data_IF_520196979573
#
_entry.id   IF_520196979573
#
_cell.length_a   1.000
_cell.length_b   1.000
_cell.length_c   1.000
_cell.angle_alpha   90.00
_cell.angle_beta   90.00
_cell.angle_gamma   90.00
#
_symmetry.space_group_name_H-M   'P 1'
#
loop_
_entity.id
_entity.type
_entity.pdbx_description
1 polymer ?
#
# COMPACT_ATOMS: atom_id res chain seq x y z
N UNK A 1 31.88 -39.83 66.40
CA UNK A 1 30.30 -40.44 66.58
C UNK A 1 29.60 -39.64 65.31
N UNK A 2 28.93 -40.25 64.43
CA UNK A 2 27.70 -40.27 63.42
C UNK A 2 27.50 -38.80 63.56
N UNK A 3 26.31 -38.19 63.10
CA UNK A 3 25.59 -38.64 61.84
C UNK A 3 25.39 -37.48 60.87
N UNK A 4 25.23 -38.20 59.66
CA UNK A 4 24.96 -37.86 58.47
C UNK A 4 23.06 -38.27 58.53
N UNK A 5 22.19 -36.75 59.14
CA UNK A 5 21.11 -36.52 58.68
C UNK A 5 21.02 -35.13 58.14
N UNK A 6 20.03 -34.34 57.45
CA UNK A 6 20.09 -33.07 56.90
C UNK A 6 20.74 -32.84 56.08
N UNK A 7 20.86 -33.34 54.72
CA UNK A 7 21.28 -32.34 53.60
C UNK A 7 20.27 -33.34 52.52
N UNK A 8 19.16 -32.66 52.31
CA UNK A 8 17.46 -32.84 51.29
C UNK A 8 16.84 -32.29 51.78
N UNK A 9 17.23 -30.95 51.74
CA UNK A 9 16.04 -29.77 51.17
C UNK A 9 16.16 -28.62 50.87
N UNK A 10 16.72 -28.01 49.45
CA UNK A 10 17.03 -26.79 49.17
C UNK A 10 17.59 -26.58 47.66
N UNK A 11 17.34 -27.68 46.78
CA UNK A 11 17.83 -27.29 45.23
C UNK A 11 15.98 -27.92 44.36
N UNK A 12 15.06 -26.78 44.43
CA UNK A 12 14.02 -27.03 43.82
C UNK A 12 12.85 -26.29 44.13
N UNK A 13 13.19 -25.36 43.21
CA UNK A 13 12.11 -24.38 42.29
C UNK A 13 13.32 -23.26 41.83
N UNK A 14 12.44 -23.04 40.60
CA UNK A 14 13.46 -21.85 39.89
C UNK A 14 14.33 -22.63 38.44
N UNK A 15 13.97 -23.70 37.99
CA UNK A 15 13.65 -23.14 36.73
C UNK A 15 12.59 -24.21 35.25
N UNK A 16 11.84 -22.77 35.96
CA UNK A 16 10.27 -22.43 35.42
C UNK A 16 10.98 -21.75 33.58
N UNK A 17 11.72 -22.24 32.93
CA UNK A 17 11.68 -21.89 32.00
C UNK A 17 10.60 -21.66 31.39
N UNK A 18 9.77 -20.64 31.57
CA UNK A 18 8.67 -19.93 30.65
C UNK A 18 9.53 -19.73 29.11
N UNK A 19 9.32 -20.95 28.53
CA UNK A 19 9.72 -20.88 26.55
C UNK A 19 8.39 -19.86 26.04
N UNK A 20 8.74 -18.88 26.68
CA UNK A 20 7.56 -17.56 25.73
C UNK A 20 8.10 -17.98 24.08
N UNK A 21 7.74 -18.94 23.40
CA UNK A 21 7.64 -19.23 22.02
C UNK A 21 7.39 -17.49 21.39
N UNK A 22 8.18 -16.92 20.99
CA UNK A 22 8.16 -15.46 20.80
C UNK A 22 7.64 -15.75 19.20
N UNK A 23 6.64 -15.96 18.83
CA UNK A 23 5.75 -15.81 17.68
C UNK A 23 6.31 -14.90 17.03
N UNK A 24 6.75 -14.74 15.59
CA UNK A 24 6.97 -13.39 15.41
C UNK A 24 5.63 -12.59 14.77
N UNK A 25 5.58 -11.64 14.90
CA UNK A 25 4.19 -10.65 15.50
C UNK A 25 3.63 -10.56 13.77
N UNK A 26 2.51 -10.57 13.63
CA UNK A 26 2.18 -9.90 12.06
C UNK A 26 1.78 -8.51 12.35
N UNK A 27 2.50 -7.88 11.87
CA UNK A 27 3.18 -6.65 11.54
C UNK A 27 1.80 -5.94 10.53
N UNK A 28 1.02 -4.98 11.12
CA UNK A 28 -0.35 -4.74 10.39
C UNK A 28 -0.02 -3.09 10.13
N UNK A 29 0.10 -2.72 8.91
CA UNK A 29 -0.06 -1.08 8.57
C UNK A 29 -1.14 -0.57 8.70
N UNK A 30 -1.77 0.51 9.13
CA UNK A 30 -3.03 0.94 9.25
C UNK A 30 -3.04 1.99 8.77
N UNK A 31 -3.53 2.38 7.75
CA UNK A 31 -3.74 4.10 7.18
C UNK A 31 -5.26 4.55 7.40
N UNK A 32 -4.76 5.25 8.08
CA UNK A 32 -5.92 6.33 8.43
C UNK A 32 -5.98 7.38 7.29
N UNK A 33 -6.95 7.22 6.05
CA UNK A 33 -7.41 8.32 4.72
C UNK A 33 -7.37 9.40 5.44
N UNK A 34 -6.83 10.50 4.41
CA UNK A 34 -7.25 11.52 4.27
C UNK A 34 -5.90 12.06 6.03
N UNK A 35 -6.73 13.67 6.11
CA UNK A 35 -6.05 14.41 7.29
C UNK A 35 -5.33 15.13 6.90
N UNK A 36 -5.24 16.61 8.13
CA UNK A 36 -4.78 17.61 7.82
C UNK A 36 -5.89 18.50 7.26
N UNK A 37 -5.53 19.07 6.00
CA UNK A 37 -6.14 20.19 5.09
C UNK A 37 -7.26 19.25 4.09
N UNK A 38 -6.73 17.89 4.09
CA UNK A 38 -7.67 17.27 3.20
C UNK A 38 -8.65 16.57 4.54
N UNK A 39 -10.23 17.12 4.39
CA UNK A 39 -11.26 16.45 5.13
C UNK A 39 -11.76 15.16 4.48
N UNK A 40 -11.51 14.56 3.39
CA UNK A 40 -12.26 13.25 3.10
C UNK A 40 -13.60 14.06 2.51
N UNK A 41 -14.59 13.31 2.82
CA UNK A 41 -15.50 13.24 1.98
C UNK A 41 -16.67 14.11 3.80
N UNK A 42 -17.23 14.90 3.43
CA UNK A 42 -18.01 15.85 4.21
C UNK A 42 -19.16 15.35 4.37
N UNK A 43 -20.11 14.88 5.34
CA UNK A 43 -21.54 14.73 5.31
C UNK A 43 -22.65 15.76 5.48
N UNK A 44 -23.26 15.33 4.65
CA UNK A 44 -24.33 16.93 4.46
C UNK A 44 -25.14 17.29 6.04
N UNK A 45 -25.17 16.45 6.63
CA UNK A 45 -26.21 16.98 7.67
C UNK A 45 -25.73 17.13 9.28
N UNK A 46 -24.81 16.54 9.58
CA UNK A 46 -23.97 17.19 10.92
C UNK A 46 -22.76 17.62 10.26
N UNK A 47 -22.24 17.73 9.04
CA UNK A 47 -20.82 17.98 8.77
C UNK A 47 -19.79 17.27 9.21
N UNK A 48 -19.94 16.13 9.60
CA UNK A 48 -19.01 14.95 10.22
C UNK A 48 -17.65 14.55 8.52
N UNK A 49 -16.50 14.84 9.52
CA UNK A 49 -15.25 14.70 8.21
C UNK A 49 -14.69 13.34 8.71
N UNK A 50 -14.70 12.83 7.20
CA UNK A 50 -14.04 11.33 7.11
C UNK A 50 -12.68 11.50 7.67
N UNK A 51 -11.97 12.23 7.66
CA UNK A 51 -10.50 12.24 8.57
C UNK A 51 -10.48 12.14 9.79
N UNK A 52 -11.78 12.41 10.69
CA UNK A 52 -11.96 12.11 11.93
C UNK A 52 -12.52 10.68 12.35
N UNK A 53 -13.29 10.73 11.29
CA UNK A 53 -14.06 9.03 11.34
C UNK A 53 -12.61 7.88 11.30
N UNK A 54 -12.27 8.30 10.07
CA UNK A 54 -10.58 7.36 10.00
C UNK A 54 -9.82 7.03 11.08
N UNK A 55 -9.36 8.13 11.16
CA UNK A 55 -8.55 8.26 12.39
C UNK A 55 -9.22 7.88 13.80
N UNK A 56 -9.85 7.64 14.01
CA UNK A 56 -10.86 7.19 15.56
C UNK A 56 -10.97 5.77 15.25
N UNK A 57 -11.75 5.22 13.93
CA UNK A 57 -11.69 3.54 13.69
C UNK A 57 -9.51 3.46 13.54
N UNK A 58 -8.66 3.67 13.04
CA UNK A 58 -7.48 3.18 13.12
C UNK A 58 -7.11 3.06 14.11
N UNK A 59 -6.81 3.99 15.27
CA UNK A 59 -6.68 4.04 16.59
C UNK A 59 -7.06 3.33 17.52
N UNK A 60 -8.78 2.72 17.36
CA UNK A 60 -9.63 1.36 18.18
C UNK A 60 -9.08 0.48 17.19
N UNK A 61 -8.81 0.35 16.22
CA UNK A 61 -7.81 -0.99 15.64
C UNK A 61 -6.30 -1.11 16.03
N UNK A 62 -5.85 -0.36 16.36
CA UNK A 62 -4.56 -0.38 16.67
C UNK A 62 -4.39 -0.89 18.19
N UNK A 63 -5.27 0.06 19.12
CA UNK A 63 -5.31 -0.64 19.87
C UNK A 63 -5.56 -2.63 20.78
N UNK A 64 -6.44 -2.99 19.37
CA UNK A 64 -6.99 -4.01 19.35
C UNK A 64 -5.93 -5.02 18.71
N UNK A 65 -4.87 -4.16 17.76
CA UNK A 65 -3.61 -5.68 17.44
C UNK A 65 -2.57 -5.04 18.48
N UNK A 66 -2.33 -4.15 19.04
CA UNK A 66 -1.75 -3.99 20.36
C UNK A 66 -1.99 -4.73 21.43
N UNK A 67 -2.90 -5.14 22.00
CA UNK A 67 -3.59 -5.71 22.82
C UNK A 67 -2.91 -7.07 22.73
N UNK A 68 -3.67 -8.19 21.22
CA UNK A 68 -3.17 -9.17 20.60
C UNK A 68 -1.33 -9.61 20.61
N UNK A 69 -1.06 -10.67 21.24
CA UNK A 69 0.35 -10.73 21.37
C UNK A 69 0.63 -11.25 19.71
N UNK A 70 -0.31 -11.78 18.96
CA UNK A 70 0.70 -12.09 17.81
C UNK A 70 0.14 -11.06 16.58
N UNK A 71 -0.17 -9.74 17.22
CA UNK A 71 -0.34 -8.73 16.17
C UNK A 71 0.77 -7.62 16.54
N UNK A 72 1.05 -6.48 15.69
CA UNK A 72 1.87 -5.61 15.89
C UNK A 72 0.88 -4.39 15.22
N UNK A 73 0.18 -3.05 15.26
CA UNK A 73 -0.25 -2.24 15.03
C UNK A 73 0.38 -0.82 14.43
N UNK A 74 0.67 -0.55 13.49
CA UNK A 74 2.10 0.63 12.97
C UNK A 74 0.55 1.47 12.10
N UNK A 75 0.50 2.50 12.37
CA UNK A 75 -0.29 4.18 12.12
C UNK A 75 0.32 4.49 10.96
N UNK A 76 -0.35 4.74 9.67
CA UNK A 76 0.29 5.59 9.20
C UNK A 76 0.26 7.14 9.31
N UNK A 77 -0.78 7.89 10.10
CA UNK A 77 -0.97 8.96 10.96
C UNK A 77 -1.24 8.64 12.12
N UNK A 78 -0.95 9.16 13.09
CA UNK A 78 -1.29 9.58 15.02
C UNK A 78 -2.39 10.11 14.99
N UNK A 79 -2.30 11.29 14.20
CA UNK A 79 -2.96 12.75 14.48
C UNK A 79 -3.79 13.30 13.26
N UNK A 80 -4.22 14.56 13.32
CA UNK A 80 -4.61 14.93 11.96
C UNK A 80 -3.45 16.03 11.75
N UNK A 81 -2.71 15.25 10.45
CA UNK A 81 -2.03 15.78 9.63
C UNK A 81 -2.13 15.13 8.26
N UNK A 82 -1.82 15.90 7.54
CA UNK A 82 -1.71 15.34 5.81
C UNK A 82 -0.19 14.44 5.97
N UNK A 83 -0.84 13.40 4.90
CA UNK A 83 0.50 12.23 4.10
C UNK A 83 -0.16 12.07 3.15
N UNK A 84 1.02 12.28 2.23
CA UNK A 84 0.83 12.03 0.08
C UNK A 84 1.03 10.53 0.17
N UNK A 85 -0.06 10.80 -0.77
CA UNK A 85 -0.23 8.73 -1.21
C UNK A 85 1.06 7.57 -0.90
N UNK A 86 2.36 8.01 -1.75
CA UNK A 86 3.26 7.32 -1.62
C UNK A 86 3.81 7.58 -0.19
N UNK A 87 3.24 8.01 0.40
CA UNK A 87 4.27 8.03 1.87
C UNK A 87 3.65 7.04 2.81
N UNK A 88 2.37 6.94 2.40
CA UNK A 88 1.10 5.76 3.13
C UNK A 88 1.89 4.27 3.12
N UNK A 89 2.42 4.35 1.94
CA UNK A 89 2.92 2.68 1.22
C UNK A 89 4.54 2.91 2.06
N UNK A 90 5.13 4.11 2.11
CA UNK A 90 6.47 4.20 2.46
C UNK A 90 6.70 3.23 4.38
N UNK A 91 5.65 4.17 4.77
CA UNK A 91 5.63 3.95 6.03
C UNK A 91 5.48 2.14 6.47
N UNK A 92 4.98 1.71 6.13
CA UNK A 92 4.48 0.45 5.81
C UNK A 92 5.40 -0.54 5.54
N UNK A 93 6.64 -0.38 4.38
CA UNK A 93 7.45 -1.17 3.85
C UNK A 93 8.55 -0.72 5.40
N UNK A 94 9.03 0.71 5.45
CA UNK A 94 10.20 0.79 6.42
C UNK A 94 9.48 0.38 8.10
N UNK A 95 8.63 -0.19 8.28
CA UNK A 95 8.06 -0.74 9.72
C UNK A 95 8.20 -2.33 9.08
N UNK A 96 8.59 -3.21 8.29
CA UNK A 96 8.29 -4.29 7.40
C UNK A 96 6.96 -4.66 7.65
N UNK A 97 5.47 -4.38 7.29
CA UNK A 97 4.43 -4.53 7.76
C UNK A 97 3.85 -5.67 6.73
N UNK A 98 3.44 -7.07 7.16
CA UNK A 98 3.05 -7.52 6.73
C UNK A 98 1.91 -7.78 5.73
N UNK A 99 0.49 -6.78 6.14
CA UNK A 99 -0.89 -6.53 5.67
C UNK A 99 -0.51 -4.66 5.79
N UNK A 100 -1.02 -4.10 5.11
CA UNK A 100 -2.08 -2.96 4.50
C UNK A 100 -3.20 -3.21 4.74
N UNK A 101 -3.91 -1.74 5.55
CA UNK A 101 -5.30 -1.84 5.86
C UNK A 101 -5.48 0.16 5.77
N UNK A 102 -5.97 0.31 4.84
CA UNK A 102 -6.10 1.70 4.41
C UNK A 102 -7.93 1.65 4.99
N UNK A 103 -8.17 2.58 5.58
CA UNK A 103 -9.69 2.58 6.57
C UNK A 103 -9.77 4.32 5.66
N UNK A 104 -10.98 3.90 5.19
CA UNK A 104 -12.02 5.36 4.43
C UNK A 104 -13.72 4.91 4.96
N UNK A 105 -14.24 6.15 4.80
CA UNK A 105 -15.50 6.16 4.77
C UNK A 105 -16.39 7.41 3.86
N UNK A 106 -16.09 6.37 2.74
CA UNK A 106 -16.63 7.14 1.40
C UNK A 106 -17.96 8.04 1.38
N UNK A 107 -18.08 9.00 0.05
CA UNK A 107 -19.37 9.44 -0.21
C UNK A 107 -19.78 9.43 -1.57
N UNK A 108 -21.08 8.79 -2.04
CA UNK A 108 -21.60 8.84 -3.44
C UNK A 108 -22.11 10.33 -3.68
N UNK A 109 -21.59 11.05 -4.80
CA UNK A 109 -21.96 12.26 -5.14
C UNK A 109 -23.56 12.05 -6.26
N UNK A 110 -23.32 10.73 -6.36
CA UNK A 110 -24.78 10.43 -7.28
C UNK A 110 -25.82 9.76 -6.31
N UNK A 111 -25.47 9.17 -5.40
CA UNK A 111 -26.25 8.56 -4.58
C UNK A 111 -26.16 8.43 -3.20
N UNK A 112 -27.29 9.33 -2.06
CA UNK A 112 -27.39 9.73 -1.09
C UNK A 112 -27.99 7.53 -0.35
N UNK A 113 -28.38 7.16 -1.01
CA UNK A 113 -28.84 6.20 -0.67
C UNK A 113 -27.62 4.96 -0.41
N UNK A 114 -26.91 4.91 -1.09
CA UNK A 114 -25.72 4.14 -1.31
C UNK A 114 -25.40 4.05 0.62
N UNK A 115 -25.30 2.69 1.06
CA UNK A 115 -25.24 2.34 2.02
C UNK A 115 -23.91 1.52 2.57
N UNK A 116 -23.85 1.14 3.69
CA UNK A 116 -22.99 -0.29 4.14
C UNK A 116 -21.89 -0.60 3.35
N UNK A 117 -20.80 -1.49 4.30
CA UNK A 117 -19.41 -1.65 4.23
C UNK A 117 -19.08 -1.76 2.54
N UNK A 118 -17.56 -1.51 2.63
CA UNK A 118 -17.22 -3.32 1.08
C UNK A 118 -15.81 -2.50 1.48
N UNK A 119 -15.17 -3.62 0.64
CA UNK A 119 -13.33 -3.57 0.94
C UNK A 119 -12.97 -3.54 -0.71
N UNK A 120 -11.67 -2.87 -1.07
CA UNK A 120 -11.69 -2.98 -2.50
C UNK A 120 -9.82 -2.83 -2.27
N UNK A 121 -9.77 -3.46 -3.52
CA UNK A 121 -8.18 -4.34 -3.75
C UNK A 121 -7.44 -3.96 -4.90
N UNK A 122 -6.15 -3.96 -4.94
CA UNK A 122 -6.13 -3.62 -6.87
C UNK A 122 -6.03 -4.56 -7.82
N UNK A 123 -6.44 -3.77 -8.29
CA UNK A 123 -6.80 -3.63 -10.59
C UNK A 123 -5.44 -4.76 -10.40
N UNK A 124 -6.00 -5.63 -11.66
CA UNK A 124 -5.17 -6.31 -12.55
C UNK A 124 -4.41 -5.37 -13.46
N UNK A 125 -4.99 -4.66 -13.76
CA UNK A 125 -4.00 -3.46 -14.54
C UNK A 125 -3.56 -2.60 -14.35
N UNK A 126 -4.10 -1.76 -12.87
CA UNK A 126 -3.30 -0.63 -11.99
C UNK A 126 -1.65 -1.66 -11.80
N UNK A 127 -2.11 -2.88 -11.27
CA UNK A 127 -1.09 -4.34 -10.86
C UNK A 127 -0.20 -3.87 -11.81
N UNK A 128 -0.16 -4.49 -13.25
CA UNK A 128 0.76 -4.57 -13.98
C UNK A 128 1.55 -2.99 -14.48
N UNK A 129 0.49 -1.75 -14.18
CA UNK A 129 1.06 -0.71 -14.42
C UNK A 129 2.10 -0.26 -13.59
N UNK A 130 1.57 -0.72 -12.02
CA UNK A 130 3.37 -0.38 -10.71
C UNK A 130 4.17 -1.01 -11.36
N UNK A 131 4.23 -2.38 -11.70
CA UNK A 131 5.12 -3.40 -12.02
C UNK A 131 5.78 -2.80 -13.42
N UNK A 132 5.50 -2.15 -14.39
CA UNK A 132 5.99 -1.36 -15.04
C UNK A 132 7.11 -0.52 -14.54
N UNK A 133 6.00 0.30 -13.93
CA UNK A 133 7.20 1.65 -12.90
C UNK A 133 8.15 1.03 -11.99
N UNK A 134 8.41 -0.37 -11.51
CA UNK A 134 9.18 -1.06 -10.36
C UNK A 134 10.46 -1.90 -11.22
N UNK A 135 9.37 -2.26 -12.65
CA UNK A 135 11.16 -3.13 -13.85
C UNK A 135 11.84 -1.46 -13.88
N UNK A 136 11.58 -0.46 -14.00
CA UNK A 136 12.06 0.68 -14.13
C UNK A 136 13.64 1.32 -12.93
N UNK A 137 12.67 0.81 -12.11
CA UNK A 137 13.15 1.66 -10.37
C UNK A 137 14.43 0.87 -9.65
N UNK A 138 15.38 0.40 -10.71
CA UNK A 138 16.50 -0.59 -9.90
C UNK A 138 16.65 -0.58 -7.97
N UNK A 139 16.53 1.00 -7.98
CA UNK A 139 17.42 1.20 -6.60
C UNK A 139 15.80 0.67 -5.40
N UNK A 140 14.81 0.75 -5.95
CA UNK A 140 13.71 -0.36 -4.91
C UNK A 140 13.54 -1.72 -5.41
N UNK A 141 14.13 -2.59 -6.07
CA UNK A 141 14.04 -3.62 -6.41
C UNK A 141 14.65 -4.51 -5.75
N UNK A 142 15.93 -3.67 -4.97
CA UNK A 142 17.14 -4.34 -4.14
C UNK A 142 16.19 -4.18 -2.82
N UNK A 143 15.79 -3.50 -2.30
CA UNK A 143 14.78 -2.79 -0.95
C UNK A 143 13.59 -4.13 -0.97
N UNK A 144 13.18 -4.27 -2.21
CA UNK A 144 11.97 -5.69 -1.95
C UNK A 144 11.99 -6.71 -2.00
N UNK A 145 13.30 -7.50 -2.14
CA UNK A 145 13.39 -8.98 -2.53
C UNK A 145 14.38 -9.39 -1.46
N UNK A 146 14.20 -8.39 -0.62
CA UNK A 146 15.37 -8.57 0.77
C UNK A 146 16.82 -9.93 -0.03
N UNK A 147 17.86 -9.97 1.14
CA UNK A 147 18.48 -10.90 0.45
C UNK A 147 18.47 -11.38 -0.97
N UNK A 148 17.48 -11.58 -1.70
CA UNK A 148 17.64 -12.13 -3.08
C UNK A 148 17.35 -11.10 -4.10
N UNK A 149 17.51 -9.79 -3.70
CA UNK A 149 17.56 -8.13 -4.18
C UNK A 149 19.08 -8.42 -4.53
N UNK A 150 19.86 -8.44 -3.73
CA UNK A 150 21.47 -8.45 -4.22
C UNK A 150 22.17 -9.54 -5.34
N UNK A 151 21.33 -10.12 -5.85
CA UNK A 151 21.10 -11.41 -6.88
C UNK A 151 20.58 -10.86 -8.39
N UNK A 152 19.66 -10.37 -8.06
CA UNK A 152 18.61 -9.89 -9.09
C UNK A 152 19.68 -8.43 -9.43
N UNK A 153 20.07 -7.74 -8.67
CA UNK A 153 20.66 -6.05 -8.97
C UNK A 153 21.71 -6.85 -9.53
N UNK A 154 22.79 -7.73 -9.46
CA UNK A 154 23.49 -7.86 -9.67
C UNK A 154 24.11 -8.38 -11.11
N UNK A 155 22.69 -8.94 -11.53
CA UNK A 155 22.62 -9.51 -12.83
C UNK A 155 21.97 -8.84 -13.71
N UNK A 156 21.93 -8.22 -15.20
CA UNK A 156 20.97 -7.27 -15.95
C UNK A 156 20.28 -8.18 -16.36
N UNK A 157 19.49 -9.42 -16.18
CA UNK A 157 18.56 -10.00 -16.61
C UNK A 157 16.88 -9.91 -16.21
N UNK A 158 16.90 -8.95 -17.24
CA UNK A 158 15.62 -8.20 -16.98
C UNK A 158 14.12 -8.76 -16.89
N UNK A 159 14.37 -10.35 -17.79
CA UNK A 159 13.23 -11.06 -17.98
C UNK A 159 12.90 -11.68 -16.44
N UNK A 160 14.39 -11.91 -15.53
CA UNK A 160 14.34 -12.55 -14.41
C UNK A 160 13.58 -11.75 -13.04
N UNK A 161 14.21 -10.27 -13.50
CA UNK A 161 13.60 -9.20 -12.50
C UNK A 161 12.31 -9.32 -12.57
N UNK A 162 11.61 -9.53 -13.87
CA UNK A 162 10.03 -9.16 -14.45
C UNK A 162 9.65 -10.52 -13.94
N UNK A 163 9.78 -11.75 -13.55
CA UNK A 163 9.44 -12.76 -13.31
C UNK A 163 9.11 -12.80 -11.77
N UNK A 164 10.47 -12.41 -11.16
CA UNK A 164 10.03 -12.14 -9.79
C UNK A 164 9.29 -11.46 -9.32
N UNK A 165 9.57 -9.98 -10.22
CA UNK A 165 8.46 -9.32 -9.35
C UNK A 165 6.79 -9.70 -9.93
N UNK A 166 6.72 -9.75 -11.24
CA UNK A 166 5.23 -10.64 -11.49
C UNK A 166 4.84 -11.75 -10.39
N UNK A 167 5.51 -12.63 -9.81
CA UNK A 167 5.28 -13.66 -8.86
C UNK A 167 5.14 -13.00 -7.39
N UNK A 168 5.98 -12.08 -6.85
CA UNK A 168 6.00 -11.47 -5.67
C UNK A 168 4.05 -10.40 -6.14
N UNK A 169 4.05 -9.19 -6.85
CA UNK A 169 2.33 -8.89 -7.40
C UNK A 169 1.62 -9.70 -7.03
N UNK A 170 2.01 -10.41 -7.59
CA UNK A 170 0.60 -11.96 -8.06
C UNK A 170 0.44 -12.84 -6.65
N UNK A 171 0.84 -12.78 -5.82
CA UNK A 171 0.92 -12.71 -4.51
C UNK A 171 0.29 -11.81 -3.61
N UNK A 172 0.61 -11.10 -3.49
CA UNK A 172 0.14 -9.73 -2.97
C UNK A 172 -0.73 -9.81 -3.07
N UNK A 173 -1.49 -9.49 -4.62
CA UNK A 173 -2.74 -9.22 -4.99
C UNK A 173 -3.76 -10.48 -4.45
N UNK A 174 -3.58 -11.89 -4.34
CA UNK A 174 -4.01 -13.09 -4.10
C UNK A 174 -4.27 -12.89 -2.86
N UNK A 175 -2.82 -12.29 -1.42
CA UNK A 175 -3.27 -12.27 -0.48
C UNK A 175 -3.97 -11.34 0.00
N UNK A 176 -3.77 -9.98 -0.54
CA UNK A 176 -5.03 -8.90 -0.51
C UNK A 176 -6.37 -9.07 -0.42
N UNK A 177 -6.96 -9.93 -1.54
CA UNK A 177 -8.48 -10.76 -1.91
C UNK A 177 -8.55 -11.19 -0.73
N UNK A 178 -7.78 -12.97 -0.38
CA UNK A 178 -8.60 -13.49 0.29
C UNK A 178 -8.26 -12.64 1.57
N UNK A 179 -7.96 -12.17 2.45
CA UNK A 179 -8.02 -10.65 3.62
C UNK A 179 -9.01 -9.81 3.26
N UNK A 180 -9.04 -9.46 2.10
CA UNK A 180 -10.95 -8.51 1.98
C UNK A 180 -11.71 -9.62 2.16
N UNK A 181 -11.63 -10.57 1.85
CA UNK A 181 -13.08 -11.46 2.20
C UNK A 181 -13.03 -12.13 3.61
N UNK A 182 -12.27 -12.05 4.20
CA UNK A 182 -12.23 -12.08 5.84
C UNK A 182 -12.38 -11.16 6.31
N UNK A 183 -12.37 -9.88 6.19
CA UNK A 183 -13.08 -8.31 6.22
C UNK A 183 -13.99 -8.29 6.22
N UNK A 184 -14.37 -8.30 4.87
CA UNK A 184 -16.16 -8.02 4.68
C UNK A 184 -16.95 -9.00 5.32
N UNK A 185 -16.47 -10.65 5.04
CA UNK A 185 -17.83 -11.79 6.24
C UNK A 185 -17.92 -10.81 7.26
N UNK A 186 -16.96 -10.31 7.93
CA UNK A 186 -16.46 -9.89 9.44
C UNK A 186 -17.53 -8.63 9.64
N UNK A 187 -17.43 -7.78 8.34
CA UNK A 187 -18.27 -6.44 8.71
C UNK A 187 -19.50 -6.84 7.92
N UNK A 188 -20.02 -7.90 7.98
CA UNK A 188 -21.17 -8.34 7.12
C UNK A 188 -22.19 -8.43 8.99
N UNK A 189 -21.57 -8.75 9.51
CA UNK A 189 -22.25 -8.85 11.04
C UNK A 189 -22.53 -7.81 11.70
N UNK A 190 -22.02 -6.33 11.57
CA UNK A 190 -22.03 -4.83 11.38
C UNK A 190 -22.75 -3.72 11.47
N UNK A 191 -22.81 -4.22 9.49
CA UNK A 191 -23.84 -3.31 8.64
C UNK A 191 -23.80 -3.73 7.48
N UNK A 192 -24.89 -3.62 6.53
CA UNK A 192 -24.87 -4.51 5.23
C UNK A 192 -23.74 -4.48 4.10
N UNK A 193 -23.52 -4.85 3.49
CA UNK A 193 -22.50 -4.81 2.31
C UNK A 193 -23.06 -4.59 0.40
N UNK A 194 -22.39 -3.54 0.42
CA UNK A 194 -22.20 -2.38 -0.75
C UNK A 194 -22.40 -4.11 -1.68
N UNK A 195 -21.51 -4.89 -1.41
CA UNK A 195 -20.26 -5.88 -2.22
C UNK A 195 -20.71 -7.26 -1.35
N UNK A 196 -21.44 -7.92 -1.66
CA UNK A 196 -20.43 -9.56 -1.18
C UNK A 196 -19.45 -9.91 -1.34
N UNK A 197 -18.13 -9.52 -2.32
CA UNK A 197 -17.25 -9.56 -2.44
C UNK A 197 -16.21 -8.50 -2.10
N UNK A 198 -14.90 -8.45 -2.14
CA UNK A 198 -14.05 -7.52 -2.57
C UNK A 198 -14.23 -6.95 -3.90
N UNK A 199 -13.76 -5.57 -3.97
CA UNK A 199 -14.00 -4.71 -5.43
C UNK A 199 -12.32 -4.54 -5.84
N UNK A 200 -12.23 -4.47 -7.29
CA UNK A 200 -11.16 -3.85 -7.92
C UNK A 200 -11.32 -2.48 -7.99
N UNK A 201 -10.25 -2.03 -7.88
CA UNK A 201 -9.93 -0.05 -8.06
C UNK A 201 -8.20 -0.26 -7.92
N UNK A 202 -8.40 1.34 -9.29
CA UNK A 202 -6.80 1.42 -9.17
C UNK A 202 -6.37 2.74 -8.61
N UNK A 203 -6.59 2.30 -7.05
CA UNK A 203 -6.19 3.27 -5.94
C UNK A 203 -4.95 3.34 -5.56
N UNK A 204 -4.89 4.95 -5.39
CA UNK A 204 -3.35 4.96 -5.07
C UNK A 204 -2.82 4.19 -3.65
N UNK A 205 -3.13 4.15 -2.80
CA UNK A 205 -3.35 3.81 -1.44
C UNK A 205 -2.91 1.64 -1.97
N UNK A 206 -3.45 1.33 -2.66
CA UNK A 206 -3.36 -0.10 -2.48
C UNK A 206 -2.26 -0.13 -3.96
N UNK A 207 -1.17 0.76 -4.18
CA UNK A 207 -0.22 0.68 -4.95
C UNK A 207 1.17 -0.45 -4.34
N UNK A 208 1.13 -0.83 -3.43
CA UNK A 208 2.09 -1.56 -2.70
C UNK A 208 2.24 -3.13 -3.46
N UNK A 209 3.46 -3.26 -4.39
CA UNK A 209 3.45 -4.56 -4.92
C UNK A 209 3.71 -5.81 -3.99
N UNK A 210 4.07 -5.49 -2.96
CA UNK A 210 4.79 -6.23 -1.88
C UNK A 210 3.99 -6.69 -0.48
N UNK A 211 3.36 -5.37 -0.59
CA UNK A 211 2.72 -5.67 0.76
C UNK A 211 1.01 -6.29 0.90
N UNK A 212 0.10 -7.14 1.10
CA UNK A 212 -1.15 -7.51 0.47
C UNK A 212 -1.83 -6.36 1.16
N UNK A 213 -2.16 -5.23 0.34
CA UNK A 213 -2.75 -4.34 0.52
C UNK A 213 -5.00 -4.26 0.79
N UNK A 214 -5.29 -3.79 1.36
CA UNK A 214 -6.94 -3.55 1.10
C UNK A 214 -7.22 -2.34 1.61
N UNK A 215 -7.98 -1.65 1.25
CA UNK A 215 -9.23 -0.50 1.42
C UNK A 215 -10.44 -1.07 2.09
N UNK A 216 -10.91 -0.99 3.33
CA UNK A 216 -12.17 -0.76 4.09
C UNK A 216 -13.16 0.42 3.83
N UNK A 217 -14.30 0.47 3.32
CA UNK A 217 -15.31 1.63 3.18
C UNK A 217 -16.02 1.15 4.24
N UNK A 218 -15.75 1.98 5.30
CA UNK A 218 -16.93 1.68 6.23
C UNK A 218 -18.23 2.06 6.64
N UNK A 219 -18.65 2.84 5.60
CA UNK A 219 -19.71 3.27 5.44
C UNK A 219 -19.82 4.58 4.48
N UNK A 220 -21.05 5.06 4.38
CA UNK A 220 -21.01 6.73 2.93
C UNK A 220 -21.56 7.76 3.82
N UNK A 221 -20.68 8.87 3.87
CA UNK A 221 -20.86 9.81 4.76
C UNK A 221 -21.63 10.65 3.69
N UNK A 222 -22.01 10.86 2.68
CA UNK A 222 -23.24 10.78 2.15
C UNK A 222 -24.82 10.83 2.27
N UNK A 223 -25.08 9.46 2.78
CA UNK A 223 -25.91 8.70 3.62
C UNK A 223 -25.77 9.39 4.86
N UNK A 224 -27.48 10.21 5.28
CA UNK A 224 -27.86 10.59 6.74
C UNK A 224 -27.73 9.64 7.70
N UNK A 225 -28.25 8.29 7.51
CA UNK A 225 -27.95 7.61 8.64
C UNK A 225 -26.99 6.85 9.04
N UNK A 226 -26.16 6.72 7.75
CA UNK A 226 -24.36 6.33 7.97
C UNK A 226 -23.54 7.36 8.85
N UNK A 227 -24.23 8.68 8.33
CA UNK A 227 -23.40 9.64 8.96
C UNK A 227 -23.35 9.80 10.23
N UNK A 228 -25.23 9.60 11.13
CA UNK A 228 -25.36 9.64 12.43
C UNK A 228 -24.74 8.90 12.99
N UNK A 229 -24.88 7.28 12.62
CA UNK A 229 -23.81 6.08 12.99
C UNK A 229 -22.63 6.18 13.24
N UNK A 230 -21.59 6.70 11.91
CA UNK A 230 -20.17 6.65 11.79
C UNK A 230 -19.73 8.25 12.93
N UNK A 231 -20.57 8.97 13.60
CA UNK A 231 -20.92 10.24 14.40
C UNK A 231 -20.51 9.71 15.96
N UNK A 232 -20.96 8.60 16.33
CA UNK A 232 -20.99 7.23 17.21
C UNK A 232 -19.61 6.72 17.54
N UNK A 233 -18.93 7.00 18.58
CA UNK A 233 -17.59 6.17 19.13
C UNK A 233 -18.08 4.74 19.39
N UNK A 234 -19.47 4.28 19.70
CA UNK A 234 -19.82 2.93 19.89
C UNK A 234 -19.31 2.05 18.14
N UNK A 235 -20.23 2.69 17.51
CA UNK A 235 -20.24 2.28 15.87
C UNK A 235 -18.74 2.07 15.55
N UNK A 236 -18.14 3.29 15.37
CA UNK A 236 -16.89 3.21 15.15
C UNK A 236 -15.92 1.96 15.90
N UNK A 237 -16.21 1.44 17.19
CA UNK A 237 -15.69 0.32 18.02
C UNK A 237 -15.91 -0.48 17.26
N UNK A 238 -17.37 -0.89 16.66
CA UNK A 238 -18.29 -2.20 16.33
C UNK A 238 -17.52 -2.42 15.42
N UNK A 239 -16.95 -1.43 13.95
CA UNK A 239 -15.90 -1.24 12.37
C UNK A 239 -14.67 -1.71 13.31
N UNK A 240 -13.80 -1.19 14.01
CA UNK A 240 -12.76 -1.49 14.57
C UNK A 240 -12.67 -2.59 14.60
N UNK A 241 -13.65 -3.49 15.44
CA UNK A 241 -13.35 -5.02 16.08
C UNK A 241 -13.90 -6.14 14.90
N UNK A 242 -15.01 -5.80 14.06
CA UNK A 242 -14.79 -6.68 12.72
C UNK A 242 -13.55 -6.58 11.59
N UNK A 243 -13.09 -5.74 11.78
CA UNK A 243 -11.88 -5.25 10.76
C UNK A 243 -10.64 -6.82 11.86
N UNK A 244 -10.48 -6.18 12.60
CA UNK A 244 -9.67 -7.13 13.66
C UNK A 244 -9.85 -8.37 13.74
N UNK A 245 -11.37 -8.52 13.86
CA UNK A 245 -11.85 -10.29 13.85
C UNK A 245 -11.38 -10.98 12.35
N UNK A 246 -11.40 -9.44 11.51
CA UNK A 246 -11.29 -10.66 9.43
C UNK A 246 -10.01 -10.92 9.96
N UNK A 247 -8.56 -9.89 10.35
CA UNK A 247 -7.42 -10.60 10.13
C UNK A 247 -7.16 -11.11 11.24
N UNK A 248 -7.90 -11.39 12.57
CA UNK A 248 -7.75 -12.55 13.14
C UNK A 248 -7.84 -14.02 12.49
N UNK A 249 -8.98 -14.03 11.32
CA UNK A 249 -9.74 -14.67 10.62
C UNK A 249 -8.72 -15.29 9.39
N UNK A 250 -8.04 -14.11 9.12
CA UNK A 250 -7.29 -14.38 8.01
C UNK A 250 -5.62 -14.85 8.26
N UNK A 251 -5.49 -14.80 9.26
CA UNK A 251 -3.91 -14.93 10.33
C UNK A 251 -4.44 -16.64 10.86
N UNK A 252 -5.75 -17.17 10.87
CA UNK A 252 -5.68 -18.39 11.25
C UNK A 252 -5.42 -19.29 9.94
N UNK A 253 -6.08 -18.70 8.95
CA UNK A 253 -5.68 -19.66 7.61
C UNK A 253 -4.65 -20.09 7.13
N UNK A 254 -3.41 -18.72 7.50
CA UNK A 254 -2.31 -19.00 6.98
C UNK A 254 -1.37 -19.89 7.69
N UNK A 255 -0.61 -20.68 6.95
CA UNK A 255 0.05 -21.98 7.66
C UNK A 255 1.37 -21.37 8.70
N UNK A 256 1.01 -21.61 9.68
CA UNK A 256 2.25 -21.37 10.92
C UNK A 256 2.93 -21.99 10.61
N UNK A 257 4.27 -21.07 9.92
CA UNK A 257 5.72 -21.42 10.36
C UNK A 257 6.28 -21.88 11.39
N UNK A 258 6.24 -23.56 11.43
CA UNK A 258 6.40 -23.66 13.31
C UNK A 258 6.89 -25.24 12.87
N UNK A 259 6.60 -26.16 11.97
CA UNK A 259 7.55 -26.96 12.23
C UNK A 259 8.73 -27.28 10.85
N UNK A 260 9.73 -27.62 10.95
CA UNK A 260 11.13 -27.96 10.64
C UNK A 260 11.04 -28.42 9.24
N UNK A 261 10.96 -27.56 8.02
CA UNK A 261 11.57 -28.40 6.71
C UNK A 261 12.79 -28.22 7.02
N UNK A 262 13.75 -28.57 7.27
CA UNK A 262 15.28 -28.91 7.04
C UNK A 262 15.12 -29.60 5.67
N UNK A 263 15.21 -28.90 4.64
CA UNK A 263 16.34 -29.65 3.44
C UNK A 263 17.39 -29.76 4.15
N UNK A 264 17.56 -31.24 4.18
CA UNK A 264 19.24 -31.86 3.99
C UNK A 264 19.75 -31.59 2.73
N UNK A 265 20.73 -31.08 2.45
CA UNK A 265 21.02 -30.75 1.50
C UNK A 265 22.30 -32.07 1.56
N UNK A 266 22.23 -33.05 0.59
CA UNK A 266 22.76 -33.76 0.44
C UNK A 266 23.80 -33.36 -0.13
N UNK A 267 25.35 -33.67 0.06
CA UNK A 267 26.43 -32.60 -0.48
C UNK A 267 26.90 -34.05 -1.23
N UNK A 268 26.58 -34.07 -2.62
CA UNK A 268 27.20 -35.24 -3.65
C UNK A 268 28.39 -34.46 -4.04
N UNK A 269 29.68 -35.20 -3.03
CA UNK A 269 30.78 -34.96 -4.00
C UNK A 269 30.72 -35.50 -5.11
N UNK A 270 31.68 -34.10 -5.83
CA UNK A 270 32.07 -34.30 -7.29
C UNK A 270 33.26 -35.39 -7.57
N UNK A 271 33.29 -36.27 -7.68
CA UNK A 271 34.52 -36.78 -8.28
C UNK A 271 34.84 -36.72 -9.62
N UNK A 272 36.07 -36.02 -10.37
CA UNK A 272 36.19 -36.02 -11.22
C UNK A 272 36.70 -37.12 -11.93
N UNK A 273 36.15 -37.24 -12.91
CA UNK A 273 36.87 -37.95 -14.31
C UNK A 273 36.70 -37.77 -15.78
N UNK A 274 37.97 -37.54 -16.20
CA UNK A 274 38.39 -36.92 -16.90
C UNK A 274 38.31 -38.13 -18.34
N UNK A 275 37.35 -38.11 -19.49
CA UNK A 275 38.40 -37.54 -20.73
C UNK A 275 37.13 -38.61 -22.02
N UNK A 276 37.70 -37.43 -22.81
CA UNK A 276 37.46 -38.07 -24.41
C UNK A 276 36.43 -37.95 -25.34
N UNK A 277 35.67 -36.23 -26.22
CA UNK A 277 35.98 -36.16 -27.50
C UNK A 277 35.11 -37.29 -28.01
N UNK A 278 33.81 -36.54 -28.87
CA UNK A 278 33.85 -36.27 -30.19
C UNK A 278 32.99 -35.23 -31.03
N UNK A 279 33.40 -34.60 -31.44
CA UNK A 279 32.47 -33.81 -32.57
C UNK A 279 31.75 -35.03 -33.72
N UNK A 280 30.57 -34.51 -34.27
CA UNK A 280 30.45 -33.86 -35.69
C UNK A 280 29.47 -32.58 -35.78
N UNK A 281 30.30 -32.18 -37.27
CA UNK A 281 29.56 -31.07 -37.98
C UNK A 281 28.67 -31.81 -38.90
N UNK A 282 27.47 -31.13 -39.48
CA UNK A 282 27.51 -30.23 -40.58
C UNK A 282 26.27 -29.87 -40.73
N UNK A 283 25.89 -28.58 -41.47
CA UNK A 283 25.05 -28.07 -42.41
C UNK A 283 23.88 -28.50 -42.75
N UNK A 284 22.92 -27.70 -43.16
CA UNK A 284 22.73 -27.27 -44.21
C UNK A 284 21.53 -25.98 -44.33
N UNK A 285 22.43 -24.86 -45.39
CA UNK A 285 21.66 -23.54 -45.76
C UNK A 285 20.24 -23.64 -46.52
N UNK A 286 19.77 -22.98 -45.98
CA UNK A 286 18.70 -22.57 -47.66
C UNK A 286 18.05 -20.85 -47.53
N UNK A 287 18.62 -20.20 -48.36
CA UNK A 287 18.98 -18.35 -48.38
C UNK A 287 17.62 -18.06 -48.90
N UNK A 288 17.43 -16.67 -48.68
CA UNK A 288 17.54 -15.97 -50.16
C UNK A 288 16.63 -14.92 -49.53
N UNK A 289 17.58 -13.21 -49.72
CA UNK A 289 17.07 -12.40 -50.44
C UNK A 289 15.96 -11.04 -50.05
N UNK A 290 16.51 -9.93 -49.52
CA UNK A 290 16.57 -8.63 -50.35
C UNK A 290 14.91 -7.69 -50.32
N UNK A 291 15.13 -6.35 -50.22
CA UNK A 291 16.10 -5.60 -50.59
C UNK A 291 15.35 -3.95 -49.83
N UNK A 292 16.53 -3.32 -49.48
CA UNK A 292 16.17 -2.04 -49.95
C UNK A 292 15.47 -0.88 -49.55
N UNK A 293 15.03 0.72 -49.07
CA UNK A 293 16.54 1.26 -49.37
C UNK A 293 16.30 2.44 -48.80
N UNK A 294 16.64 3.27 -47.38
CA UNK A 294 17.30 4.65 -47.43
C UNK A 294 16.58 5.83 -48.03
N UNK A 295 16.42 7.29 -47.81
CA UNK A 295 17.62 7.51 -46.55
C UNK A 295 17.52 8.72 -45.96
N UNK A 296 18.01 9.80 -45.34
CA UNK A 296 17.95 11.23 -45.60
C UNK A 296 17.96 12.07 -44.28
N UNK A 297 19.37 12.73 -44.11
CA UNK A 297 20.04 13.61 -42.96
C UNK A 297 18.85 14.63 -43.09
N UNK A 298 18.81 15.39 -41.77
CA UNK A 298 19.62 17.02 -41.75
C UNK A 298 19.02 17.78 -40.75
N UNK A 299 20.27 17.84 -39.46
CA UNK A 299 20.70 19.45 -39.20
C UNK A 299 19.69 20.17 -38.90
N UNK A 300 20.19 21.04 -37.81
CA UNK A 300 20.87 21.44 -36.97
C UNK A 300 20.40 23.06 -36.24
N UNK A 301 21.24 24.00 -35.56
CA UNK A 301 20.25 25.04 -34.67
C UNK A 301 19.78 24.54 -32.86
N UNK A 302 20.40 25.34 -31.94
CA UNK A 302 20.56 26.18 -31.58
C UNK A 302 19.70 27.15 -31.78
N UNK A 303 19.46 28.01 -30.10
CA UNK A 303 20.36 28.49 -29.31
C UNK A 303 20.09 29.18 -27.82
N UNK A 304 20.45 29.35 -26.86
CA UNK A 304 20.03 30.26 -25.83
C UNK A 304 18.92 30.82 -25.32
N UNK A 305 18.53 30.39 -23.93
CA UNK A 305 18.74 31.46 -22.28
C UNK A 305 18.85 32.68 -22.73
N UNK A 306 18.09 33.08 -21.11
CA UNK A 306 18.27 34.49 -20.69
C UNK A 306 16.84 35.22 -20.41
N UNK A 307 16.47 35.66 -19.47
CA UNK A 307 16.77 36.00 -18.38
C UNK A 307 15.42 36.76 -16.97
N UNK A 308 16.07 36.97 -15.98
CA UNK A 308 14.98 37.09 -14.85
C UNK A 308 15.22 38.62 -14.60
N UNK A 309 14.37 39.53 -13.95
CA UNK A 309 14.54 39.99 -12.28
C UNK A 309 13.31 39.83 -11.57
N UNK A 310 13.42 39.36 -10.41
CA UNK A 310 13.07 39.87 -9.26
C UNK A 310 11.98 41.02 -8.80
N UNK A 311 11.50 41.22 -7.69
CA UNK A 311 10.99 40.99 -6.50
C UNK A 311 10.14 41.68 -5.92
N UNK A 312 9.65 41.12 -4.68
CA UNK A 312 9.00 41.71 -3.43
C UNK A 312 8.54 40.81 -2.03
N UNK A 313 8.73 40.97 -1.36
CA UNK A 313 8.07 40.60 -0.12
C UNK A 313 6.59 40.99 0.53
N UNK A 314 5.27 40.59 0.80
CA UNK A 314 4.54 40.99 1.88
C UNK A 314 3.83 39.85 2.64
N UNK A 315 4.77 39.28 4.02
CA UNK A 315 3.69 38.87 5.06
C UNK A 315 1.86 38.93 4.78
N UNK A 316 1.05 38.25 5.21
CA UNK A 316 -0.43 38.63 5.87
C UNK A 316 -0.68 37.24 5.77
N UNK A 317 -1.23 36.80 7.00
CA UNK A 317 -2.08 35.90 7.73
C UNK A 317 -3.71 35.23 6.59
N UNK A 318 -3.31 34.30 6.48
CA UNK A 318 -4.80 33.59 5.39
C UNK A 318 -6.18 33.42 6.52
N UNK A 319 -6.83 33.88 6.85
CA UNK A 319 -8.65 33.70 6.20
C UNK A 319 -9.00 32.81 5.22
N UNK A 320 -9.79 31.75 5.35
CA UNK A 320 -10.47 31.08 4.64
C UNK A 320 -10.72 31.78 3.42
N UNK A 321 -9.93 31.67 2.47
CA UNK A 321 -10.04 32.24 1.34
C UNK A 321 -11.08 31.21 0.44
N UNK A 322 -12.86 31.85 0.14
CA UNK A 322 -13.60 31.42 -1.06
C UNK A 322 -12.58 31.55 -1.89
N UNK A 323 -12.67 30.35 -3.16
CA UNK A 323 -11.74 29.85 -4.30
C UNK A 323 -13.02 30.05 -5.04
N UNK A 324 -12.45 30.68 -5.98
CA UNK A 324 -13.20 30.97 -7.82
C UNK A 324 -13.18 29.58 -8.23
N UNK A 325 -14.91 29.37 -8.22
CA UNK A 325 -14.87 27.70 -8.92
C UNK A 325 -14.62 27.51 -10.79
N UNK A 326 -14.20 28.99 -11.13
CA UNK A 326 -14.18 29.03 -12.21
C UNK A 326 -13.35 29.30 -12.92
N UNK A 327 -11.63 28.93 -11.78
CA UNK A 327 -10.32 29.37 -11.87
C UNK A 327 -9.64 28.99 -12.59
N UNK A 328 -8.70 29.06 -14.17
CA UNK A 328 -7.78 28.49 -15.32
C UNK A 328 -6.91 27.58 -14.69
N UNK A 329 -6.33 28.44 -13.44
CA UNK A 329 -5.48 27.39 -12.66
C UNK A 329 -5.12 27.43 -11.50
N UNK A 330 -4.42 26.65 -10.69
CA UNK A 330 -4.61 26.78 -9.35
C UNK A 330 -3.40 26.37 -9.05
N UNK A 331 -2.66 26.87 -7.47
CA UNK A 331 -1.03 27.21 -7.35
C UNK A 331 -1.20 25.94 -6.53
N UNK A 332 -0.57 24.66 -6.47
CA UNK A 332 -0.50 23.88 -5.37
C UNK A 332 0.36 24.69 -3.94
N UNK A 333 -0.70 24.24 -3.08
CA UNK A 333 -0.44 24.93 -1.31
C UNK A 333 0.07 23.48 -0.99
N UNK A 334 0.74 23.75 0.02
CA UNK A 334 0.78 23.00 1.36
C UNK A 334 0.08 22.05 1.64
N UNK A 335 -0.11 20.30 1.99
CA UNK A 335 -0.98 19.69 2.39
C UNK A 335 -2.29 19.37 1.13
N UNK A 336 -2.09 20.28 0.43
CA UNK A 336 -3.00 19.82 -0.72
C UNK A 336 -2.90 18.03 -1.60
N UNK A 337 -3.96 17.86 -1.96
CA UNK A 337 -4.02 16.89 -3.37
C UNK A 337 -4.21 17.13 -4.25
N UNK A 338 -3.89 16.26 -5.32
CA UNK A 338 -4.89 16.22 -6.96
C UNK A 338 -6.52 15.41 -6.31
N UNK A 339 -6.76 14.91 -5.27
CA UNK A 339 -7.88 14.81 -4.80
C UNK A 339 -8.90 16.21 -4.20
N UNK A 340 -7.83 16.84 -3.53
CA UNK A 340 -8.79 17.86 -2.62
C UNK A 340 -8.83 19.06 -3.51
N UNK A 341 -7.52 19.16 -4.84
CA UNK A 341 -8.12 20.17 -5.69
C UNK A 341 -8.93 19.87 -6.84
N UNK A 342 -9.10 18.24 -7.12
CA UNK A 342 -10.33 17.94 -7.93
C UNK A 342 -11.50 18.05 -6.97
N UNK A 343 -11.62 18.07 -6.14
CA UNK A 343 -13.16 18.49 -5.28
C UNK A 343 -13.31 19.77 -5.32
N UNK A 344 -12.52 20.55 -4.83
CA UNK A 344 -12.06 22.10 -5.04
C UNK A 344 -12.81 22.78 -6.10
N UNK A 345 -12.36 22.27 -7.15
CA UNK A 345 -12.69 22.75 -9.04
C UNK A 345 -13.73 21.51 -8.92
N UNK A 346 -14.68 20.67 -8.50
CA UNK A 346 -15.64 19.75 -9.18
C UNK A 346 -15.42 19.26 -9.95
N UNK A 347 -14.08 18.74 -10.22
CA UNK A 347 -13.58 17.45 -11.64
C UNK A 347 -13.03 16.52 -10.62
N UNK A 348 -12.40 15.75 -11.40
CA UNK A 348 -11.54 14.54 -11.02
C UNK A 348 -10.36 14.40 -11.22
N UNK A 349 -9.69 13.74 -10.19
CA UNK A 349 -8.22 13.52 -9.90
C UNK A 349 -7.25 13.02 -10.80
N UNK A 350 -8.10 12.13 -11.80
CA UNK A 350 -7.91 11.30 -13.36
C UNK A 350 -8.27 12.62 -14.29
N UNK A 351 -8.84 13.21 -14.35
CA UNK A 351 -8.54 14.86 -15.50
C UNK A 351 -7.70 15.70 -14.89
N UNK A 352 -7.60 15.81 -13.92
CA UNK A 352 -6.83 17.01 -13.23
C UNK A 352 -4.97 16.72 -13.72
N UNK A 353 -4.84 15.05 -13.41
CA UNK A 353 -3.80 14.43 -13.64
C UNK A 353 -3.21 14.33 -14.86
N UNK A 354 -4.13 13.62 -16.04
CA UNK A 354 -4.48 14.00 -17.57
C UNK A 354 -4.02 15.10 -17.96
N UNK A 355 -4.63 16.45 -17.36
CA UNK A 355 -4.59 17.50 -17.92
C UNK A 355 -2.91 18.31 -17.70
N UNK A 356 -2.62 17.99 -16.73
CA UNK A 356 -1.31 18.10 -16.27
C UNK A 356 0.06 17.53 -16.25
N UNK A 357 -0.36 16.42 -17.15
CA UNK A 357 1.29 15.44 -17.37
C UNK A 357 1.46 14.33 -15.86
N UNK A 358 0.75 14.51 -14.81
CA UNK A 358 0.67 14.35 -13.71
C UNK A 358 0.74 12.78 -13.53
N UNK A 359 2.27 12.32 -13.25
CA UNK A 359 2.11 10.60 -12.74
C UNK A 359 2.01 10.31 -11.35
N UNK A 360 1.17 9.03 -10.91
CA UNK A 360 1.34 8.57 -9.85
C UNK A 360 0.49 9.73 -8.95
N UNK A 361 -0.32 10.47 -9.40
CA UNK A 361 -1.00 11.71 -8.53
C UNK A 361 0.27 12.67 -7.47
N UNK A 362 1.67 12.37 -7.74
CA UNK A 362 2.63 13.10 -7.25
C UNK A 362 2.67 14.58 -7.50
N UNK A 363 2.19 15.51 -7.16
CA UNK A 363 1.91 17.17 -6.90
C UNK A 363 2.85 17.62 -6.00
N UNK A 364 3.69 19.18 -6.41
CA UNK A 364 4.17 19.48 -5.95
C UNK A 364 4.58 20.95 -5.45
N UNK A 365 4.30 21.73 -3.89
CA UNK A 365 3.78 22.47 -3.61
C UNK A 365 4.56 24.06 -4.37
N UNK A 366 3.65 24.70 -4.67
CA UNK A 366 4.33 25.95 -5.70
C UNK A 366 3.91 25.16 -7.17
N UNK A 367 3.98 24.26 -7.30
CA UNK A 367 3.46 23.44 -8.77
C UNK A 367 2.25 24.12 -9.18
N UNK A 368 1.99 25.25 -10.54
CA UNK A 368 0.51 25.46 -11.22
C UNK A 368 0.31 24.89 -11.94
N UNK A 369 -1.10 24.65 -11.63
CA UNK A 369 -1.72 23.09 -11.87
C UNK A 369 -2.81 23.74 -13.28
N UNK A 370 -2.92 23.44 -14.69
CA UNK A 370 -4.56 23.85 -15.01
C UNK A 370 -5.34 22.93 -14.68
N UNK A 371 -6.81 23.63 -14.73
CA UNK A 371 -8.11 22.94 -14.20
C UNK A 371 -9.13 22.76 -14.95
N UNK A 372 -9.14 23.16 -16.34
CA UNK A 372 -10.30 23.32 -17.44
C UNK A 372 -8.90 23.10 -19.00
#
# INVERSE_FOLDING_TARGET
>A
MNNKFFKSLGIGLISLLLSVSSYARTVIAIDAGHGGKDPGAIGKTIGLKEKEVTLSIARELKALLDADPNFKGVMTRSGDYFIQLPQRTEIARKNKANLLISIHADSSPSSQNLKGASVWVLSNRRANDEMGIWLEEHEKQSELLGGAGSILSNNNERYLNQTVLDLQFSHSQRAGYELGKTVLSKLNNVTQLVKSSPQHASLSVLRSPDIPSILVETGFLSNPTEEQRLATSAYRKKIARAIYNGLVAYRAKMPKTGTKAVYKETKQEKKADESKQSTPKTDTKVAVKDKLIKDAKTQDTKDKVQEKPSSAKAEASSKAKTTDPNAKFHVVQQDETLYSIARMYKTTPEKLSELNGIKNNKIIVGKKLKLK
#
